data_IF_127904793297
#
_entry.id   IF_127904793297
#
_cell.length_a   1.000
_cell.length_b   1.000
_cell.length_c   1.000
_cell.angle_alpha   90.00
_cell.angle_beta   90.00
_cell.angle_gamma   90.00
#
_symmetry.space_group_name_H-M   'P 1'
#
loop_
_entity.id
_entity.type
_entity.pdbx_description
1 polymer ?
#
# COMPACT_ATOMS: atom_id res chain seq x y z
N UNK A 1 10.56 -10.97 11.01
CA UNK A 1 10.15 -11.80 12.26
C UNK A 1 10.10 -13.08 11.88
N UNK A 2 10.40 -14.59 12.63
CA UNK A 2 10.65 -15.53 12.13
C UNK A 2 9.10 -16.58 12.01
N UNK A 3 8.63 -16.41 10.97
CA UNK A 3 7.93 -17.60 11.41
C UNK A 3 8.06 -19.06 11.27
N UNK A 4 8.33 -19.47 12.64
CA UNK A 4 9.02 -20.89 12.86
C UNK A 4 7.61 -21.58 13.37
N UNK A 5 7.29 -22.69 13.33
CA UNK A 5 6.45 -23.95 13.40
C UNK A 5 5.33 -24.20 13.16
N UNK A 6 5.19 -24.15 11.85
CA UNK A 6 3.75 -24.97 11.55
C UNK A 6 4.53 -26.64 11.29
N UNK A 7 4.59 -27.54 12.34
CA UNK A 7 4.41 -29.07 11.66
C UNK A 7 3.53 -29.16 11.39
N UNK A 8 3.67 -30.02 10.26
CA UNK A 8 2.72 -30.64 9.20
C UNK A 8 3.16 -32.07 9.03
N UNK A 9 2.32 -33.21 9.04
CA UNK A 9 3.01 -34.60 8.78
C UNK A 9 2.62 -34.63 7.55
N UNK A 10 4.33 -34.58 7.04
CA UNK A 10 4.68 -34.74 5.49
C UNK A 10 3.49 -34.91 4.22
N UNK A 11 2.46 -35.67 4.51
CA UNK A 11 1.97 -36.86 3.83
C UNK A 11 0.48 -36.73 2.71
N UNK A 12 -0.01 -35.90 3.34
CA UNK A 12 -1.79 -35.81 3.48
C UNK A 12 -2.03 -34.17 3.07
N UNK A 13 -1.40 -33.22 3.35
CA UNK A 13 -1.68 -31.62 3.01
C UNK A 13 -0.57 -30.98 2.61
N UNK A 14 -0.37 -30.33 1.43
CA UNK A 14 0.97 -29.37 0.53
C UNK A 14 0.10 -28.05 0.88
N UNK A 15 0.67 -27.32 2.02
CA UNK A 15 0.41 -25.44 1.85
C UNK A 15 1.87 -24.96 0.42
N UNK A 16 0.94 -24.69 -0.65
CA UNK A 16 1.58 -23.53 -1.06
C UNK A 16 1.17 -21.55 -0.65
N UNK A 17 2.36 -21.63 -0.56
CA UNK A 17 2.48 -19.44 0.43
C UNK A 17 3.36 -19.57 -1.27
N UNK A 18 2.27 -18.42 -1.90
CA UNK A 18 3.14 -17.28 -2.73
C UNK A 18 2.67 -15.73 -3.13
N UNK A 19 3.63 -15.20 -3.45
CA UNK A 19 3.19 -13.68 -3.22
C UNK A 19 2.34 -13.12 -4.45
N UNK A 20 1.60 -13.58 -4.81
CA UNK A 20 0.43 -12.71 -5.69
C UNK A 20 -0.21 -10.94 -5.41
N UNK A 21 0.67 -10.61 -6.04
CA UNK A 21 -0.18 -8.98 -6.23
C UNK A 21 0.08 -8.21 -4.45
N UNK A 22 1.38 -8.35 -3.96
CA UNK A 22 1.41 -8.03 -2.35
C UNK A 22 0.85 -8.47 -1.61
N UNK A 23 -0.43 -9.52 -1.48
CA UNK A 23 -1.10 -10.45 -0.65
C UNK A 23 -0.65 -11.33 -0.58
N UNK A 24 0.22 -11.71 0.84
CA UNK A 24 0.25 -12.93 1.16
C UNK A 24 -1.02 -14.11 0.71
N UNK A 25 -0.97 -15.20 -0.23
CA UNK A 25 -2.00 -16.03 -0.93
C UNK A 25 -1.66 -17.44 -0.31
N UNK A 26 -2.45 -18.43 0.22
CA UNK A 26 -1.94 -19.79 0.07
C UNK A 26 -3.22 -20.58 0.03
N UNK A 27 -2.79 -21.72 -0.78
CA UNK A 27 -3.52 -22.76 -1.08
C UNK A 27 -3.50 -24.25 -0.41
N UNK A 28 -4.17 -24.41 0.49
CA UNK A 28 -4.21 -26.12 0.73
C UNK A 28 -4.49 -26.96 -0.21
N UNK A 29 -3.76 -27.57 -0.08
CA UNK A 29 -3.92 -28.97 -0.87
C UNK A 29 -4.13 -30.29 -0.16
N UNK A 30 -5.06 -30.66 -0.24
CA UNK A 30 -5.58 -32.33 0.07
C UNK A 30 -5.56 -32.84 -1.01
N UNK A 31 -4.45 -34.27 -0.02
CA UNK A 31 -3.93 -35.05 -1.41
C UNK A 31 -5.40 -36.14 -1.07
N UNK A 32 -5.39 -36.96 -2.56
CA UNK A 32 -6.25 -38.05 -2.39
C UNK A 32 -6.39 -38.61 -1.05
N UNK A 33 -7.62 -39.02 -0.64
CA UNK A 33 -8.29 -39.88 0.84
C UNK A 33 -7.38 -39.19 1.96
N UNK A 34 -7.25 -37.67 2.22
CA UNK A 34 -7.09 -37.08 3.00
C UNK A 34 -7.92 -36.62 3.87
N UNK A 35 -7.80 -36.58 5.46
CA UNK A 35 -9.20 -36.22 5.81
C UNK A 35 -9.02 -34.30 6.37
N UNK A 36 -9.99 -34.02 6.10
CA UNK A 36 -10.16 -32.48 5.85
C UNK A 36 -10.09 -32.12 7.54
N UNK A 37 -10.62 -32.91 8.92
CA UNK A 37 -10.49 -32.46 10.26
C UNK A 37 -8.98 -32.41 10.40
N UNK A 38 -8.39 -32.54 9.93
CA UNK A 38 -6.74 -32.90 10.56
C UNK A 38 -6.19 -31.63 9.69
N UNK A 39 -6.71 -30.61 9.23
CA UNK A 39 -6.21 -28.88 9.13
C UNK A 39 -6.96 -28.29 9.78
N UNK A 40 -6.34 -28.37 10.61
CA UNK A 40 -6.21 -26.73 11.84
C UNK A 40 -5.44 -26.01 11.45
N UNK A 41 -5.40 -24.56 11.52
CA UNK A 41 -4.83 -23.36 11.47
C UNK A 41 -4.94 -23.18 12.72
N UNK A 42 -3.78 -22.33 13.46
CA UNK A 42 -3.80 -22.06 14.53
C UNK A 42 -3.49 -20.56 14.63
N UNK A 43 -4.38 -19.46 15.26
CA UNK A 43 -4.00 -18.24 14.70
C UNK A 43 -3.27 -17.14 16.09
N UNK A 44 -2.00 -17.09 16.22
CA UNK A 44 -1.54 -16.12 17.39
C UNK A 44 -1.59 -14.49 17.24
N UNK A 45 -1.18 -14.66 18.10
CA UNK A 45 -2.13 -12.99 18.89
C UNK A 45 -2.89 -12.16 18.05
N UNK A 46 -4.00 -12.98 17.61
CA UNK A 46 -5.22 -11.78 17.71
C UNK A 46 -6.58 -12.59 18.92
N UNK A 47 -7.17 -11.49 19.17
CA UNK A 47 -7.92 -11.08 19.86
C UNK A 47 -8.94 -11.98 19.97
N UNK A 48 -9.86 -11.77 18.45
CA UNK A 48 -10.73 -12.80 18.43
C UNK A 48 -11.01 -13.43 17.19
N UNK A 49 -11.35 -14.32 16.70
CA UNK A 49 -11.94 -15.54 15.62
C UNK A 49 -13.53 -14.96 15.60
N UNK A 50 -14.33 -14.69 14.87
CA UNK A 50 -15.40 -14.81 14.33
C UNK A 50 -16.17 -15.07 12.78
N UNK A 51 -16.70 -16.02 13.21
CA UNK A 51 -17.90 -16.26 11.43
C UNK A 51 -19.00 -14.97 11.41
N UNK A 52 -18.62 -14.83 10.16
CA UNK A 52 -19.73 -13.87 9.55
C UNK A 52 -20.59 -14.14 8.33
N UNK A 53 -21.29 -14.48 8.05
CA UNK A 53 -21.98 -14.63 6.49
C UNK A 53 -21.16 -15.93 5.92
N UNK A 54 -20.22 -17.00 6.91
CA UNK A 54 -19.06 -17.76 6.16
C UNK A 54 -18.03 -17.29 5.90
N UNK A 55 -18.03 -15.52 6.19
CA UNK A 55 -16.94 -15.49 6.08
C UNK A 55 -16.00 -15.27 7.57
N UNK A 56 -14.85 -15.55 7.86
CA UNK A 56 -13.48 -15.75 8.72
C UNK A 56 -13.32 -13.81 9.40
N UNK A 57 -13.66 -13.71 10.41
CA UNK A 57 -13.23 -11.96 10.88
C UNK A 57 -12.52 -12.29 11.87
N UNK A 58 -11.18 -12.13 11.46
CA UNK A 58 -9.87 -11.91 12.71
C UNK A 58 -9.88 -10.69 13.38
N UNK A 59 -9.68 -10.97 14.61
CA UNK A 59 -10.01 -8.83 15.10
C UNK A 59 -8.43 -9.39 15.13
N UNK A 60 -7.51 -8.22 15.61
CA UNK A 60 -5.97 -7.62 16.05
C UNK A 60 -6.30 -6.83 16.63
N UNK A 61 -5.53 -6.57 17.19
CA UNK A 61 -4.67 -4.83 18.02
C UNK A 61 -4.71 -4.01 17.73
N UNK A 62 -4.67 -3.93 16.02
CA UNK A 62 -4.23 -2.92 15.18
C UNK A 62 -5.77 -3.02 14.24
N UNK A 63 -6.27 -4.09 13.65
CA UNK A 63 -7.28 -4.37 12.59
C UNK A 63 -8.05 -5.40 12.77
N UNK A 64 -9.15 -5.54 11.80
CA UNK A 64 -9.48 -6.10 11.62
C UNK A 64 -9.81 -6.92 10.26
N UNK A 65 -9.00 -8.24 10.51
CA UNK A 65 -9.01 -8.96 8.67
C UNK A 65 -9.93 -9.80 8.63
N UNK A 66 -10.18 -9.84 6.78
CA UNK A 66 -11.50 -10.19 6.70
C UNK A 66 -11.08 -11.48 5.74
N UNK A 67 -11.47 -12.83 5.99
CA UNK A 67 -10.97 -13.59 4.94
C UNK A 67 -12.68 -14.31 4.03
N UNK A 68 -12.96 -14.31 3.02
CA UNK A 68 -14.04 -14.85 2.64
C UNK A 68 -14.12 -15.89 2.92
N UNK A 69 -15.57 -16.33 2.82
CA UNK A 69 -15.80 -17.67 2.64
C UNK A 69 -14.79 -18.16 1.78
N UNK A 70 -14.30 -19.70 2.17
CA UNK A 70 -13.04 -20.39 1.56
C UNK A 70 -13.77 -20.85 -0.15
N UNK A 71 -13.21 -20.70 -0.96
CA UNK A 71 -13.50 -21.45 -2.18
C UNK A 71 -12.53 -22.84 -2.20
N UNK A 72 -13.80 -23.69 -2.53
CA UNK A 72 -12.85 -24.96 -3.06
C UNK A 72 -13.34 -25.91 -3.78
N UNK A 73 -12.06 -26.75 -4.98
CA UNK A 73 -12.66 -27.48 -6.09
C UNK A 73 -11.56 -28.22 -6.30
N UNK A 74 -11.87 -29.28 -7.24
CA UNK A 74 -11.29 -30.77 -7.63
C UNK A 74 -11.62 -30.42 -9.11
N UNK A 75 -10.00 -30.69 -10.01
CA UNK A 75 -9.69 -31.14 -11.06
C UNK A 75 -10.05 -32.69 -11.51
N UNK A 76 -11.19 -32.69 -12.03
CA UNK A 76 -11.35 -33.78 -12.62
C UNK A 76 -11.65 -33.89 -14.38
N UNK A 77 -11.06 -34.51 -15.36
CA UNK A 77 -10.74 -34.57 -16.33
C UNK A 77 -10.63 -33.18 -17.14
N UNK A 78 -9.54 -32.57 -16.35
CA UNK A 78 -9.47 -31.09 -16.75
C UNK A 78 -10.42 -29.89 -16.66
N UNK A 79 -11.87 -30.62 -15.91
CA UNK A 79 -12.72 -29.53 -15.46
C UNK A 79 -12.65 -29.23 -13.91
N UNK A 80 -12.82 -28.22 -14.13
CA UNK A 80 -12.59 -27.40 -12.58
C UNK A 80 -14.36 -27.49 -11.70
N UNK A 81 -14.41 -28.42 -10.85
CA UNK A 81 -15.68 -28.93 -9.79
C UNK A 81 -15.56 -28.57 -8.48
N UNK A 82 -16.99 -27.33 -8.18
CA UNK A 82 -16.10 -26.62 -6.96
C UNK A 82 -16.91 -27.91 -6.25
N UNK A 83 -16.16 -27.55 -4.83
CA UNK A 83 -16.44 -28.41 -3.54
C UNK A 83 -17.11 -27.80 -2.43
N UNK A 84 -18.11 -27.11 -1.97
CA UNK A 84 -18.77 -26.92 -0.81
C UNK A 84 -17.94 -26.92 0.40
N UNK A 85 -17.48 -25.91 1.16
CA UNK A 85 -16.30 -25.45 2.12
C UNK A 85 -16.78 -24.73 3.08
N UNK A 86 -16.48 -24.78 4.16
CA UNK A 86 -16.72 -23.65 4.96
C UNK A 86 -15.86 -23.59 6.30
N UNK A 87 -15.72 -22.72 6.87
CA UNK A 87 -14.79 -22.57 8.21
C UNK A 87 -15.23 -23.06 9.28
N UNK A 88 -14.60 -23.92 10.35
CA UNK A 88 -14.70 -24.06 11.64
C UNK A 88 -14.05 -23.77 12.74
N UNK A 89 -14.14 -22.33 13.43
CA UNK A 89 -13.76 -21.98 14.65
C UNK A 89 -13.65 -22.65 15.57
N UNK A 90 -12.73 -22.53 16.32
CA UNK A 90 -12.68 -22.90 17.69
C UNK A 90 -11.59 -22.43 18.91
N UNK A 91 -11.92 -21.33 19.08
CA UNK A 91 -11.29 -20.57 20.07
C UNK A 91 -10.54 -20.10 19.02
N UNK A 92 -8.73 -19.89 19.34
CA UNK A 92 -8.07 -19.34 18.18
C UNK A 92 -7.61 -20.75 17.65
N UNK A 93 -8.05 -21.48 16.66
CA UNK A 93 -7.97 -22.23 15.63
C UNK A 93 -9.33 -22.13 15.00
N UNK A 94 -8.91 -22.47 13.35
CA UNK A 94 -9.55 -22.49 11.97
C UNK A 94 -9.46 -23.59 11.56
N UNK A 95 -10.67 -24.29 11.37
CA UNK A 95 -10.80 -25.62 10.56
C UNK A 95 -11.59 -25.40 9.47
N UNK A 96 -11.69 -26.54 8.64
CA UNK A 96 -12.21 -26.50 7.47
C UNK A 96 -13.81 -27.65 7.19
N UNK A 97 -14.56 -27.95 6.93
CA UNK A 97 -15.01 -28.78 6.49
C UNK A 97 -15.97 -28.77 5.44
N UNK A 98 -16.24 -29.85 4.81
CA UNK A 98 -17.15 -29.95 3.67
C UNK A 98 -18.58 -30.58 3.53
N UNK A 99 -19.98 -29.69 3.84
CA UNK A 99 -20.94 -29.56 4.37
C UNK A 99 -22.29 -31.03 2.94
N UNK A 100 -21.14 -31.20 1.88
CA UNK A 100 -21.49 -31.73 0.55
C UNK A 100 -20.53 -32.71 0.46
N UNK A 101 -20.95 -34.00 -0.23
CA UNK A 101 -19.72 -34.89 -0.68
C UNK A 101 -18.93 -34.63 -2.00
N UNK A 102 -17.97 -35.09 -1.89
CA UNK A 102 -17.06 -34.64 -3.12
C UNK A 102 -16.60 -36.09 -3.44
N UNK A 103 -15.83 -35.90 -4.23
CA UNK A 103 -14.82 -37.68 -4.78
C UNK A 103 -13.67 -37.51 -4.48
N UNK A 104 -13.39 -38.11 -3.29
CA UNK A 104 -12.34 -38.51 -2.59
C UNK A 104 -10.84 -39.36 -3.34
N UNK A 105 -11.32 -39.37 -4.54
CA UNK A 105 -10.36 -40.25 -5.39
C UNK A 105 -9.48 -39.08 -6.02
N UNK A 106 -9.65 -37.81 -6.12
CA UNK A 106 -9.41 -36.46 -6.48
C UNK A 106 -8.44 -36.00 -5.28
N UNK A 107 -7.52 -35.15 -5.71
CA UNK A 107 -7.37 -33.87 -4.47
C UNK A 107 -8.25 -33.08 -4.07
N UNK A 108 -8.15 -32.35 -3.21
CA UNK A 108 -9.27 -31.19 -3.08
C UNK A 108 -8.02 -29.43 -2.79
N UNK A 109 -8.52 -28.46 -3.74
CA UNK A 109 -7.61 -27.35 -3.51
C UNK A 109 -8.58 -26.35 -2.47
N UNK A 110 -8.01 -25.76 -1.45
CA UNK A 110 -9.01 -25.05 -1.00
C UNK A 110 -7.96 -23.49 -1.22
N UNK A 111 -8.87 -22.58 -1.52
CA UNK A 111 -8.25 -21.38 -2.07
C UNK A 111 -8.93 -20.25 -1.65
N UNK A 112 -8.09 -19.05 -0.89
CA UNK A 112 -9.14 -18.22 -0.72
C UNK A 112 -9.48 -17.11 -1.82
N UNK A 113 -11.32 -16.96 -1.82
CA UNK A 113 -11.53 -16.65 -2.98
C UNK A 113 -11.31 -15.37 -3.65
N UNK A 114 -10.66 -15.46 -4.51
CA UNK A 114 -10.56 -13.68 -5.65
C UNK A 114 -11.88 -13.24 -5.69
N UNK A 115 -11.87 -11.86 -4.69
CA UNK A 115 -13.26 -11.37 -5.26
C UNK A 115 -13.45 -10.73 -6.71
N UNK A 116 -12.56 -10.39 -7.34
CA UNK A 116 -12.64 -9.91 -8.44
C UNK A 116 -11.11 -9.91 -9.26
N UNK A 117 -10.82 -10.05 -10.28
CA UNK A 117 -9.48 -9.56 -10.91
C UNK A 117 -9.71 -8.65 -12.47
N UNK A 118 -9.39 -7.55 -13.13
CA UNK A 118 -9.29 -6.58 -14.00
C UNK A 118 -8.21 -6.01 -14.27
N UNK A 119 -8.56 -6.21 -15.74
CA UNK A 119 -7.44 -5.06 -16.01
C UNK A 119 -7.43 -3.73 -15.89
N UNK A 120 -6.55 -2.70 -15.64
CA UNK A 120 -6.16 -1.47 -15.50
C UNK A 120 -5.30 -0.84 -16.22
N UNK A 121 -5.12 0.18 -17.57
CA UNK A 121 -4.35 0.70 -17.81
C UNK A 121 -4.71 1.16 -19.47
N UNK A 122 -4.04 1.46 -20.11
CA UNK A 122 -4.34 2.49 -21.89
C UNK A 122 -3.71 1.63 -22.70
N UNK A 123 -3.44 2.17 -23.49
CA UNK A 123 -2.60 1.70 -24.37
C UNK A 123 -1.06 1.62 -24.46
N UNK A 124 -0.45 2.66 -23.87
CA UNK A 124 0.52 2.86 -23.34
C UNK A 124 1.17 2.21 -21.89
N UNK A 125 2.35 1.51 -21.47
CA UNK A 125 2.60 1.35 -20.39
C UNK A 125 1.88 2.02 -19.35
N UNK A 126 1.48 1.11 -18.11
CA UNK A 126 1.09 1.16 -16.73
C UNK A 126 1.63 0.35 -15.84
N UNK A 127 2.09 0.92 -14.95
CA UNK A 127 2.93 0.09 -13.56
C UNK A 127 1.20 0.32 -12.45
N UNK A 128 1.15 -0.45 -11.78
CA UNK A 128 0.55 -0.23 -10.03
C UNK A 128 1.85 0.03 -9.44
N UNK A 129 1.13 0.85 -8.64
CA UNK A 129 2.35 0.39 -7.04
C UNK A 129 1.62 0.68 -5.92
N UNK A 130 0.58 1.23 -5.75
CA UNK A 130 -0.27 1.21 -4.56
C UNK A 130 -1.84 0.97 -4.39
N UNK A 131 -2.55 0.08 -3.80
CA UNK A 131 -3.68 0.09 -3.75
C UNK A 131 -4.01 0.10 -2.24
N UNK A 132 -5.39 0.17 -1.86
CA UNK A 132 -6.35 0.61 -0.74
C UNK A 132 -7.89 0.39 -1.50
N UNK A 133 -8.21 -0.12 0.02
CA UNK A 133 -9.99 0.19 -0.09
C UNK A 133 -10.80 1.05 0.75
N UNK A 134 -12.09 0.90 0.77
CA UNK A 134 -13.06 2.01 1.83
C UNK A 134 -13.79 0.64 2.00
N UNK A 135 -14.49 0.96 3.28
CA UNK A 135 -15.09 0.62 4.51
C UNK A 135 -16.22 -0.03 3.96
N UNK A 136 -16.71 -0.51 2.28
CA UNK A 136 -17.84 -0.59 1.53
C UNK A 136 -17.41 -1.40 0.94
N UNK A 137 -15.72 -1.81 0.76
CA UNK A 137 -15.05 -2.39 -0.02
C UNK A 137 -14.83 -2.38 -1.79
N UNK A 138 -14.91 -1.06 -1.83
CA UNK A 138 -14.40 -0.13 -3.02
C UNK A 138 -12.81 0.03 -2.92
N UNK A 139 -12.56 -0.51 -4.62
CA UNK A 139 -11.27 -0.86 -4.68
C UNK A 139 -10.44 0.59 -4.88
N UNK A 140 -9.20 1.02 -4.58
CA UNK A 140 -8.15 2.35 -4.89
C UNK A 140 -7.67 1.90 -5.47
N UNK A 141 -6.71 2.24 -6.58
CA UNK A 141 -5.32 1.99 -7.25
C UNK A 141 -4.98 3.33 -7.65
N UNK A 142 -3.78 3.21 -6.96
CA UNK A 142 -2.71 4.23 -7.65
C UNK A 142 -1.38 3.37 -8.70
N UNK A 143 -1.30 4.14 -9.62
CA UNK A 143 -0.58 3.60 -10.76
C UNK A 143 0.15 4.99 -11.37
N UNK A 144 1.04 4.71 -12.22
CA UNK A 144 1.81 5.40 -12.88
C UNK A 144 1.32 5.31 -14.34
N UNK A 145 1.04 6.40 -15.57
CA UNK A 145 0.03 5.93 -17.08
C UNK A 145 1.61 6.93 -17.42
N UNK A 146 2.48 5.87 -18.30
CA UNK A 146 3.14 5.89 -19.11
C UNK A 146 2.80 6.98 -20.37
N UNK A 147 1.85 7.88 -20.13
CA UNK A 147 1.29 9.10 -21.88
C UNK A 147 -0.27 8.71 -21.82
N UNK A 148 -0.80 9.23 -22.45
CA UNK A 148 -2.52 9.89 -22.93
C UNK A 148 -3.10 8.03 -23.14
N UNK A 149 -4.16 8.83 -23.45
CA UNK A 149 -5.46 7.68 -23.10
C UNK A 149 -5.40 6.45 -21.85
N UNK A 150 -5.23 7.26 -20.85
CA UNK A 150 -5.37 6.06 -19.88
C UNK A 150 -6.94 6.36 -19.43
N UNK A 151 -7.46 5.54 -19.44
CA UNK A 151 -9.29 5.68 -19.54
C UNK A 151 -9.86 6.17 -18.20
N UNK A 152 -10.02 7.78 -18.20
CA UNK A 152 -10.48 8.79 -17.24
C UNK A 152 -11.87 9.07 -17.63
N UNK A 153 -12.82 8.87 -16.52
CA UNK A 153 -13.96 9.50 -16.23
C UNK A 153 -14.79 10.46 -16.50
N UNK A 154 -15.84 10.94 -17.21
CA UNK A 154 -15.97 12.01 -17.21
C UNK A 154 -16.30 12.88 -16.13
N UNK A 155 -16.10 14.01 -15.97
CA UNK A 155 -16.34 14.61 -14.50
C UNK A 155 -15.09 14.15 -13.44
N UNK A 156 -13.76 13.59 -14.01
CA UNK A 156 -12.61 13.49 -13.22
C UNK A 156 -12.11 15.08 -13.09
N UNK A 157 -10.86 14.92 -11.95
CA UNK A 157 -10.62 16.32 -11.84
C UNK A 157 -9.33 16.34 -12.57
N UNK A 158 -8.64 15.61 -13.38
CA UNK A 158 -7.73 15.49 -14.38
C UNK A 158 -8.16 14.73 -15.51
N UNK A 159 -8.22 15.36 -16.59
CA UNK A 159 -8.86 14.43 -17.77
C UNK A 159 -7.69 14.10 -19.19
N UNK A 160 -6.90 14.48 -18.79
CA UNK A 160 -5.44 14.39 -19.84
C UNK A 160 -4.30 14.39 -18.77
N UNK A 161 -3.37 13.74 -19.60
CA UNK A 161 -1.83 13.58 -19.07
C UNK A 161 -1.37 15.63 -19.42
N UNK A 162 -0.46 15.57 -18.44
CA UNK A 162 0.09 16.57 -18.37
C UNK A 162 1.61 17.04 -19.16
N UNK A 163 2.10 15.95 -19.14
CA UNK A 163 3.77 16.33 -19.34
C UNK A 163 4.91 14.96 -18.88
N UNK A 164 5.75 15.30 -18.77
CA UNK A 164 6.83 14.44 -18.43
C UNK A 164 6.43 13.19 -19.23
N UNK A 165 7.08 12.05 -18.63
CA UNK A 165 7.32 10.63 -18.88
C UNK A 165 6.04 10.20 -18.44
N UNK A 166 5.78 10.10 -17.18
CA UNK A 166 4.38 9.58 -16.29
C UNK A 166 3.66 11.19 -15.55
N UNK A 167 2.37 10.80 -15.40
CA UNK A 167 1.45 11.10 -14.41
C UNK A 167 0.76 9.69 -13.99
N UNK A 168 0.74 9.96 -12.35
CA UNK A 168 -0.18 9.14 -11.52
C UNK A 168 -1.52 9.20 -12.40
N UNK A 169 -2.20 7.90 -12.18
CA UNK A 169 -3.26 7.50 -12.63
C UNK A 169 -4.16 6.78 -11.34
N UNK A 170 -5.07 7.24 -10.77
CA UNK A 170 -6.37 6.79 -9.92
C UNK A 170 -7.14 6.83 -10.46
N UNK A 171 -7.86 5.30 -9.76
CA UNK A 171 -9.32 4.77 -10.69
C UNK A 171 -9.66 4.06 -8.99
N UNK A 172 -10.76 4.17 -8.83
CA UNK A 172 -11.74 3.86 -8.19
C UNK A 172 -12.63 2.30 -8.70
N UNK A 173 -12.74 1.19 -8.16
CA UNK A 173 -13.37 0.47 -8.62
C UNK A 173 -15.10 0.16 -7.64
N UNK A 174 -15.87 -0.12 -8.45
CA UNK A 174 -17.16 -0.80 -7.47
C UNK A 174 -16.55 -2.24 -6.89
N UNK A 175 -17.43 -2.81 -5.96
CA UNK A 175 -16.97 -4.45 -4.92
C UNK A 175 -16.81 -5.12 -5.87
N UNK A 176 -17.43 -5.54 -6.85
CA UNK A 176 -17.36 -6.89 -7.99
C UNK A 176 -15.99 -6.33 -8.98
N UNK A 177 -15.57 -5.53 -9.02
CA UNK A 177 -14.77 -5.21 -10.40
C UNK A 177 -15.27 -4.93 -11.18
N UNK A 178 -16.71 -4.84 -11.59
CA UNK A 178 -16.93 -4.85 -12.94
C UNK A 178 -17.40 -3.54 -13.12
N UNK A 179 -17.70 -2.27 -12.57
CA UNK A 179 -17.28 -0.74 -13.04
C UNK A 179 -16.07 -0.01 -12.71
N UNK A 180 -15.77 1.04 -13.17
CA UNK A 180 -15.09 2.33 -12.49
C UNK A 180 -15.89 3.21 -12.27
N UNK A 181 -16.09 3.79 -11.02
CA UNK A 181 -16.83 4.35 -10.23
C UNK A 181 -16.17 5.72 -10.81
N UNK A 182 -15.02 6.01 -10.89
CA UNK A 182 -14.31 6.80 -11.10
C UNK A 182 -13.03 6.95 -11.54
N UNK A 183 -12.03 7.76 -12.43
CA UNK A 183 -10.99 7.52 -13.08
C UNK A 183 -10.15 8.70 -13.35
N UNK A 184 -9.53 9.15 -12.77
CA UNK A 184 -8.65 10.41 -13.29
C UNK A 184 -7.07 10.72 -13.41
N UNK A 185 -6.36 10.97 -14.31
CA UNK A 185 -4.62 11.75 -13.66
C UNK A 185 -4.52 12.34 -12.05
N UNK A 186 -3.38 12.78 -12.29
CA UNK A 186 -3.11 13.72 -11.43
C UNK A 186 -1.08 13.72 -11.29
N UNK A 187 -0.96 15.03 -12.24
CA UNK A 187 0.67 15.56 -12.38
C UNK A 187 0.59 17.07 -12.98
N UNK A 188 1.43 17.25 -13.13
CA UNK A 188 2.26 18.63 -13.55
C UNK A 188 2.95 18.18 -15.29
N UNK A 189 3.99 19.07 -15.90
CA UNK A 189 4.43 19.03 -17.02
C UNK A 189 6.06 17.73 -16.83
N UNK A 190 6.24 17.69 -15.45
CA UNK A 190 7.34 16.68 -15.57
C UNK A 190 6.92 14.94 -14.95
N UNK A 191 7.54 13.94 -14.13
CA UNK A 191 6.98 13.25 -14.05
C UNK A 191 6.68 12.80 -12.41
N UNK A 192 5.84 12.05 -12.18
CA UNK A 192 5.12 11.78 -10.94
C UNK A 192 4.76 10.39 -10.28
N UNK A 193 5.22 9.75 -9.44
CA UNK A 193 4.97 8.47 -8.78
C UNK A 193 4.34 8.35 -7.83
N UNK A 194 3.03 7.65 -7.50
CA UNK A 194 2.55 7.66 -6.34
C UNK A 194 3.00 6.16 -5.25
N UNK A 195 2.81 6.74 -4.30
CA UNK A 195 3.40 6.25 -3.20
C UNK A 195 2.66 5.49 -2.47
N UNK A 196 1.93 6.11 -1.53
CA UNK A 196 0.53 5.15 -0.80
C UNK A 196 -0.25 6.02 -0.87
N UNK A 197 -1.36 5.55 -0.83
CA UNK A 197 -3.01 5.33 -0.76
C UNK A 197 -3.94 5.08 0.50
N UNK A 198 -4.58 6.20 1.38
CA UNK A 198 -5.24 5.57 2.16
C UNK A 198 -6.89 6.33 1.79
N UNK A 199 -7.93 6.29 2.38
CA UNK A 199 -9.69 6.54 2.32
C UNK A 199 -10.03 7.15 3.77
N UNK A 200 -10.21 7.90 3.29
CA UNK A 200 -11.10 8.49 5.34
C UNK A 200 -12.38 7.56 4.95
N UNK A 201 -12.82 7.96 6.50
CA UNK A 201 -14.37 7.32 6.49
C UNK A 201 -15.54 8.36 5.40
N UNK A 202 -14.95 9.09 5.26
CA UNK A 202 -15.93 10.26 3.75
C UNK A 202 -15.70 9.32 2.57
N UNK A 203 -15.68 8.82 2.39
CA UNK A 203 -14.45 7.95 0.88
C UNK A 203 -13.91 9.18 0.60
N UNK A 204 -12.75 10.55 0.90
CA UNK A 204 -12.22 10.55 -0.04
C UNK A 204 -10.73 10.34 0.12
N UNK A 205 -10.08 10.75 -0.69
CA UNK A 205 -8.75 9.68 -1.25
C UNK A 205 -7.42 10.80 -1.08
N UNK A 206 -6.85 10.10 0.35
CA UNK A 206 -5.51 10.94 0.66
C UNK A 206 -4.40 9.98 -0.73
N UNK A 207 -3.53 10.64 -1.29
CA UNK A 207 -2.22 10.39 -2.04
C UNK A 207 -0.83 11.28 -1.47
N UNK A 208 -0.34 10.48 -1.26
CA UNK A 208 1.22 10.59 -1.16
C UNK A 208 2.12 9.88 -1.93
N UNK A 209 2.82 10.89 -2.46
CA UNK A 209 4.00 10.26 -4.09
C UNK A 209 4.94 11.87 -3.93
N UNK A 210 5.64 11.55 -4.84
CA UNK A 210 6.88 12.36 -5.39
C UNK A 210 6.54 12.51 -6.40
N UNK A 211 6.96 14.41 -6.66
CA UNK A 211 6.35 14.91 -7.85
C UNK A 211 8.00 15.75 -8.51
N UNK A 212 8.40 15.74 -9.81
CA UNK A 212 9.40 16.73 -10.33
C UNK A 212 9.01 17.67 -11.27
N UNK A 213 7.37 18.40 -11.17
CA UNK A 213 6.86 19.17 -11.58
C UNK A 213 6.80 20.40 -10.63
N UNK A 214 7.16 21.22 -10.93
CA UNK A 214 7.18 22.92 -10.25
C UNK A 214 5.39 23.85 -10.68
N UNK A 215 4.82 22.54 -11.43
CA UNK A 215 3.40 23.19 -11.86
C UNK A 215 2.52 21.73 -11.17
N UNK A 216 2.53 21.14 -10.54
CA UNK A 216 1.94 19.91 -9.56
C UNK A 216 0.85 20.68 -9.11
N UNK A 217 -0.30 20.36 -9.40
CA UNK A 217 -1.69 21.22 -8.56
C UNK A 217 -2.03 20.96 -6.97
N UNK A 218 -1.82 22.30 -6.53
CA UNK A 218 -1.89 22.39 -5.18
C UNK A 218 -3.09 23.16 -5.04
N UNK A 219 -3.29 23.60 -3.66
CA UNK A 219 -4.98 24.60 -3.31
C UNK A 219 -4.65 25.77 -3.03
N UNK A 220 -5.08 26.70 -2.74
CA UNK A 220 -4.53 27.97 -2.62
C UNK A 220 -4.36 28.18 -0.92
N UNK A 221 -4.67 26.83 -0.01
CA UNK A 221 -4.68 26.73 1.17
C UNK A 221 -3.47 25.63 1.39
N UNK A 222 -2.53 25.38 0.85
CA UNK A 222 -1.89 24.73 1.12
C UNK A 222 -0.70 25.17 1.63
N UNK A 223 -0.26 24.48 2.41
CA UNK A 223 1.55 24.21 3.46
C UNK A 223 2.47 25.16 2.92
N UNK A 224 2.42 24.32 1.45
CA UNK A 224 3.85 24.73 0.76
C UNK A 224 3.26 24.74 -0.54
N UNK A 225 3.31 25.86 -1.16
CA UNK A 225 2.65 25.76 -2.70
C UNK A 225 3.84 26.12 -3.79
N UNK A 226 5.27 25.92 -3.02
CA UNK A 226 6.56 26.25 -4.13
C UNK A 226 7.25 25.11 -4.01
N UNK A 227 7.35 24.59 -5.37
CA UNK A 227 8.58 23.56 -5.61
C UNK A 227 9.74 24.09 -5.26
N UNK A 228 10.50 23.41 -4.71
CA UNK A 228 12.53 23.51 -4.15
C UNK A 228 12.37 22.91 -4.97
N UNK A 229 12.26 21.19 -5.49
CA UNK A 229 13.08 20.25 -6.01
C UNK A 229 14.23 19.81 -5.21
N UNK A 230 15.72 19.83 -6.64
CA UNK A 230 16.89 19.21 -5.89
C UNK A 230 17.87 19.12 -7.02
N UNK A 231 18.72 18.08 -6.56
CA UNK A 231 19.78 17.61 -7.83
C UNK A 231 19.03 16.61 -8.95
N UNK A 232 19.26 16.81 -10.24
CA UNK A 232 18.41 16.19 -11.09
C UNK A 232 18.99 14.21 -10.82
N UNK A 233 18.07 13.35 -11.04
CA UNK A 233 17.70 11.92 -10.11
C UNK A 233 17.45 11.40 -11.11
N UNK A 234 17.93 9.93 -11.45
CA UNK A 234 17.22 9.00 -12.60
C UNK A 234 16.99 7.75 -11.63
N UNK A 235 15.81 7.61 -11.08
CA UNK A 235 15.56 5.94 -10.54
C UNK A 235 16.18 4.76 -11.11
N UNK A 236 16.57 3.84 -11.22
CA UNK A 236 17.39 3.10 -12.15
C UNK A 236 15.32 1.98 -12.28
N UNK A 237 15.86 1.45 -13.57
CA UNK A 237 14.30 0.52 -13.72
C UNK A 237 13.14 1.17 -13.70
N UNK A 238 13.30 2.25 -13.66
CA UNK A 238 11.53 2.45 -13.02
C UNK A 238 10.99 3.30 -14.36
N UNK A 239 12.10 4.28 -15.64
CA UNK A 239 11.81 4.68 -16.54
C UNK A 239 11.70 6.49 -17.03
N UNK A 240 11.81 6.74 -15.52
CA UNK A 240 11.44 8.01 -14.98
C UNK A 240 12.78 9.18 -14.75
N UNK A 241 12.17 10.50 -14.91
CA UNK A 241 13.57 11.56 -14.99
C UNK A 241 13.24 12.33 -13.78
N UNK A 242 13.85 12.54 -12.93
CA UNK A 242 13.90 13.92 -11.65
C UNK A 242 14.50 15.33 -12.35
N UNK A 243 14.56 15.64 -13.64
CA UNK A 243 15.69 16.54 -13.82
C UNK A 243 15.84 17.52 -12.68
N UNK A 244 15.01 18.55 -12.47
CA UNK A 244 14.88 19.38 -11.41
C UNK A 244 14.59 18.75 -10.27
N UNK A 245 15.19 17.67 -9.84
CA UNK A 245 14.84 17.16 -8.06
C UNK A 245 13.35 16.48 -8.13
N UNK A 246 13.45 16.51 -6.97
CA UNK A 246 11.79 15.94 -6.46
C UNK A 246 11.36 16.75 -4.99
N UNK A 247 9.73 16.76 -4.87
CA UNK A 247 8.85 17.28 -4.15
C UNK A 247 8.32 16.23 -3.36
N UNK A 248 8.16 15.94 -2.18
CA UNK A 248 7.08 15.10 -1.68
C UNK A 248 5.73 15.78 -1.79
N UNK A 249 4.95 14.86 -2.77
CA UNK A 249 3.11 16.03 -2.17
C UNK A 249 2.50 15.15 -1.88
N UNK A 250 1.45 15.63 -1.24
CA UNK A 250 0.18 15.49 -0.33
C UNK A 250 -0.92 16.01 -1.12
N UNK A 251 -1.56 15.37 -1.46
CA UNK A 251 -3.15 15.42 -2.49
C UNK A 251 -4.36 14.69 -1.78
N UNK A 252 -5.52 15.84 -1.65
CA UNK A 252 -6.76 14.84 -1.05
C UNK A 252 -7.86 15.03 -2.19
N UNK A 253 -8.80 14.25 -2.45
CA UNK A 253 -9.30 13.75 -3.87
C UNK A 253 -10.93 13.81 -3.22
N UNK A 254 -12.09 14.40 -3.93
CA UNK A 254 -13.33 14.07 -3.50
C UNK A 254 -13.68 11.91 -3.84
N UNK A 255 -14.49 12.28 -2.97
CA UNK A 255 -15.25 10.87 -3.17
C UNK A 255 -15.75 10.80 -4.50
N UNK A 256 -15.57 11.01 -4.98
CA UNK A 256 -16.63 10.73 -6.75
C UNK A 256 -14.97 11.31 -7.75
N UNK A 257 -13.74 11.80 -7.16
CA UNK A 257 -12.66 12.12 -7.84
C UNK A 257 -12.92 13.13 -9.02
N UNK A 258 -13.70 14.00 -8.73
CA UNK A 258 -13.94 15.10 -9.55
C UNK A 258 -13.40 16.45 -9.11
N UNK A 259 -13.08 16.64 -8.00
CA UNK A 259 -12.05 17.63 -7.04
C UNK A 259 -10.95 17.68 -6.16
N UNK A 260 -10.06 18.17 -6.39
CA UNK A 260 -8.95 18.26 -5.78
C UNK A 260 -9.46 19.19 -4.48
N UNK A 261 -9.60 18.60 -3.45
CA UNK A 261 -10.02 19.22 -2.38
C UNK A 261 -8.73 19.75 -1.52
N UNK A 262 -7.55 19.09 -1.20
CA UNK A 262 -6.55 20.21 -0.58
C UNK A 262 -5.39 19.44 -1.02
N UNK A 263 -4.08 20.12 -1.21
CA UNK A 263 -3.13 19.67 -2.06
C UNK A 263 -1.98 20.22 -2.17
N UNK A 264 -0.16 19.82 -1.22
CA UNK A 264 0.66 20.71 -1.03
C UNK A 264 1.78 19.92 -1.41
N UNK A 265 2.76 21.04 -1.37
CA UNK A 265 4.47 20.35 -1.81
C UNK A 265 4.54 19.80 -0.10
N UNK A 266 5.50 19.10 0.02
CA UNK A 266 6.36 18.70 1.05
C UNK A 266 7.93 18.69 1.19
N UNK A 267 8.75 19.79 1.25
CA UNK A 267 10.16 19.47 0.99
C UNK A 267 11.25 20.56 1.29
N UNK A 268 12.55 20.13 1.33
CA UNK A 268 13.46 21.90 1.25
C UNK A 268 14.38 21.74 -0.03
N UNK A 269 15.33 22.39 0.05
CA UNK A 269 15.99 22.59 -1.22
C UNK A 269 16.97 21.91 -1.63
N UNK A 270 16.45 20.33 -1.83
CA UNK A 270 17.34 19.35 -2.35
C UNK A 270 15.84 17.84 -2.25
N UNK A 271 16.42 16.56 -2.72
CA UNK A 271 15.23 15.96 -3.14
C UNK A 271 14.60 15.51 -1.79
N UNK A 272 13.60 15.47 -1.82
CA UNK A 272 12.42 14.52 -1.26
C UNK A 272 11.36 13.44 -1.81
N UNK A 273 11.12 12.65 -1.36
CA UNK A 273 9.96 11.43 -1.04
C UNK A 273 11.33 10.54 -2.21
N UNK A 274 12.40 10.49 -2.14
CA UNK A 274 13.47 9.40 -3.28
C UNK A 274 14.25 9.11 -2.12
N UNK A 275 14.57 7.82 -2.15
CA UNK A 275 15.87 7.13 -1.76
C UNK A 275 16.51 6.90 -2.72
N UNK A 276 17.91 7.76 -2.68
CA UNK A 276 18.91 8.20 -3.66
C UNK A 276 19.79 6.84 -3.25
N UNK A 277 20.31 6.30 -2.17
CA UNK A 277 20.96 5.74 -1.85
C UNK A 277 20.89 4.21 -2.70
N UNK A 278 22.22 4.03 -2.88
CA UNK A 278 22.71 2.69 -3.35
C UNK A 278 22.14 1.31 -2.53
N UNK A 279 22.63 1.76 -1.04
CA UNK A 279 23.31 0.96 -0.25
C UNK A 279 21.34 0.90 0.67
N UNK A 280 20.58 1.50 0.12
CA UNK A 280 19.03 1.69 0.96
C UNK A 280 17.82 0.89 -0.41
N UNK A 281 18.42 0.24 -1.94
CA UNK A 281 17.72 0.26 -2.44
C UNK A 281 18.12 -1.31 -3.35
N UNK A 282 17.69 -2.61 -2.61
CA UNK A 282 17.32 -3.87 -2.96
C UNK A 282 16.36 -4.84 -3.63
N UNK A 283 15.45 -4.09 -3.42
CA UNK A 283 13.91 -4.29 -4.12
C UNK A 283 13.25 -3.71 -5.23
N UNK A 284 12.64 -3.86 -6.24
CA UNK A 284 11.83 -3.11 -6.85
C UNK A 284 11.56 -1.68 -6.24
N UNK A 285 11.70 -0.28 -7.07
CA UNK A 285 11.21 0.83 -6.20
C UNK A 285 11.36 1.28 -4.90
N UNK A 286 12.32 0.12 -4.24
CA UNK A 286 13.00 0.95 -3.31
C UNK A 286 13.29 2.75 -3.22
N UNK A 287 13.48 3.34 -4.51
CA UNK A 287 14.14 4.44 -4.62
C UNK A 287 12.93 5.29 -4.17
N UNK A 288 11.56 5.11 -4.18
CA UNK A 288 10.03 5.71 -4.36
C UNK A 288 9.39 4.99 -3.29
N UNK A 289 9.54 4.81 -1.90
CA UNK A 289 9.18 4.20 -1.05
C UNK A 289 8.46 5.73 -0.34
N UNK A 290 7.44 5.19 0.19
CA UNK A 290 7.10 6.23 2.07
C UNK A 290 5.30 5.81 1.84
N UNK A 291 4.88 6.18 3.30
CA UNK A 291 3.28 5.76 3.75
C UNK A 291 3.03 6.73 4.14
N UNK A 292 1.87 6.26 3.92
CA UNK A 292 0.31 7.75 3.91
C UNK A 292 -0.96 6.89 5.28
N UNK A 293 -1.23 7.29 6.42
CA UNK A 293 -2.02 7.05 7.02
C UNK A 293 -2.73 7.80 7.62
N UNK A 294 -4.11 8.23 8.26
CA UNK A 294 -4.91 8.94 8.57
C UNK A 294 -5.91 8.88 10.01
N UNK A 295 -5.58 9.53 11.05
CA UNK A 295 -5.81 9.13 12.39
C UNK A 295 -7.58 9.41 12.12
N UNK A 296 -8.53 9.34 13.09
CA UNK A 296 -9.62 9.59 13.10
C UNK A 296 -10.24 11.04 12.78
N UNK A 297 -9.33 11.96 12.85
CA UNK A 297 -9.64 13.81 12.40
C UNK A 297 -9.24 13.85 11.27
N UNK A 298 -9.31 12.77 10.41
CA UNK A 298 -8.39 12.91 9.10
C UNK A 298 -7.21 13.48 9.34
N UNK A 299 -6.59 14.05 9.91
CA UNK A 299 -4.86 14.31 10.31
C UNK A 299 -4.26 13.08 9.55
N UNK A 300 -3.44 13.35 8.91
CA UNK A 300 -2.37 12.79 8.01
C UNK A 300 -1.09 12.68 8.73
N UNK A 301 -0.57 11.53 8.41
CA UNK A 301 0.78 11.36 8.95
C UNK A 301 1.25 10.57 7.73
N UNK A 302 2.33 10.85 7.72
CA UNK A 302 3.45 10.30 6.37
C UNK A 302 4.85 10.29 6.66
N UNK A 303 5.26 9.14 6.27
CA UNK A 303 6.68 8.62 6.96
C UNK A 303 7.06 8.66 5.29
N UNK A 304 8.67 9.19 4.82
CA UNK A 304 9.06 9.08 3.41
C UNK A 304 10.88 9.21 3.90
N UNK A 305 11.60 9.52 2.68
CA UNK A 305 12.87 10.17 2.90
C UNK A 305 13.19 11.27 2.16
N UNK A 306 14.30 12.09 2.82
CA UNK A 306 14.68 13.44 2.19
C UNK A 306 15.80 13.43 2.29
N UNK A 307 16.54 14.25 1.20
CA UNK A 307 18.03 14.83 1.22
C UNK A 307 18.35 15.94 1.90
N UNK A 308 17.58 17.06 2.06
CA UNK A 308 17.05 18.18 2.39
C UNK A 308 17.26 18.35 3.92
N UNK A 309 18.52 19.19 4.39
CA UNK A 309 18.68 19.40 5.39
C UNK A 309 18.02 20.92 6.08
N UNK A 310 17.54 21.44 5.42
CA UNK A 310 15.94 22.33 5.69
C UNK A 310 14.80 21.84 5.52
N UNK A 311 15.14 20.27 5.34
CA UNK A 311 13.58 19.85 5.44
C UNK A 311 12.59 20.16 6.47
N UNK A 312 11.21 20.78 6.58
CA UNK A 312 10.38 21.67 7.54
C UNK A 312 10.42 20.61 9.46
N UNK A 313 11.10 20.73 9.73
CA UNK A 313 11.02 19.64 11.41
C UNK A 313 10.44 21.18 12.50
N UNK A 314 9.49 20.23 13.65
CA UNK A 314 8.69 21.24 14.81
C UNK A 314 9.59 21.47 15.53
N UNK A 315 9.52 22.32 16.02
CA UNK A 315 10.49 22.66 17.70
C UNK A 315 10.56 21.53 18.64
N UNK A 316 9.38 20.45 18.62
CA UNK A 316 9.32 19.48 19.39
C UNK A 316 9.78 18.46 19.27
N UNK A 317 10.37 17.87 17.91
CA UNK A 317 10.60 17.25 17.23
C UNK A 317 11.54 16.06 17.85
N UNK A 318 11.50 14.70 17.32
CA UNK A 318 12.57 13.70 18.47
C UNK A 318 13.78 14.21 17.82
N UNK A 319 14.01 14.84 16.67
CA UNK A 319 15.72 15.06 15.94
C UNK A 319 15.09 16.24 14.93
N UNK A 320 15.64 17.58 15.58
CA UNK A 320 15.58 18.70 14.85
C UNK A 320 16.51 18.53 13.81
N UNK A 321 17.85 18.13 13.68
CA UNK A 321 18.91 17.88 12.84
C UNK A 321 19.13 16.99 11.56
N UNK A 322 19.02 17.53 10.30
CA UNK A 322 20.25 16.20 9.41
C UNK A 322 21.03 15.51 9.55
N UNK A 323 20.98 14.74 9.53
CA UNK A 323 22.19 13.64 9.85
C UNK A 323 22.65 13.04 8.62
N UNK A 324 23.93 12.02 8.63
CA UNK A 324 24.56 11.80 6.65
C UNK A 324 24.41 12.29 6.01
N UNK A 325 23.89 11.48 4.83
CA UNK A 325 23.32 12.26 3.56
C UNK A 325 21.88 12.12 2.74
N UNK A 326 21.26 11.38 3.86
CA UNK A 326 19.90 11.01 3.65
C UNK A 326 19.33 10.23 4.82
N UNK A 327 17.97 11.42 5.28
CA UNK A 327 17.60 10.83 6.49
C UNK A 327 15.71 10.26 6.43
N UNK A 328 15.22 9.28 6.75
CA UNK A 328 14.07 9.44 7.12
C UNK A 328 12.90 10.56 7.88
N UNK A 329 12.00 10.87 7.07
CA UNK A 329 11.40 11.43 7.70
C UNK A 329 9.89 11.42 8.19
N UNK A 330 9.57 12.14 9.26
CA UNK A 330 8.06 11.65 9.61
C UNK A 330 7.32 13.02 9.94
N UNK A 331 5.76 13.03 9.20
CA UNK A 331 5.56 14.41 9.47
C UNK A 331 3.54 14.04 9.65
N UNK A 332 3.10 14.69 10.81
CA UNK A 332 2.11 14.71 10.69
C UNK A 332 1.64 16.22 10.56
N UNK A 333 0.13 16.11 9.80
CA UNK A 333 -0.32 17.31 9.09
C UNK A 333 -1.79 17.42 9.53
N UNK A 334 -2.31 18.26 9.41
CA UNK A 334 -3.87 18.48 9.47
C UNK A 334 -4.55 18.21 8.50
N UNK A 335 -6.04 17.92 8.22
CA UNK A 335 -6.75 17.64 7.18
C UNK A 335 -6.81 18.30 6.41
N UNK A 336 -6.84 19.64 6.50
CA UNK A 336 -6.68 20.88 5.11
C UNK A 336 -5.21 20.57 4.14
N UNK A 337 -3.84 20.19 5.36
CA UNK A 337 -2.98 19.53 4.10
C UNK A 337 -2.11 21.40 4.72
N UNK A 338 -2.27 21.95 5.57
CA UNK A 338 -2.41 23.53 5.41
C UNK A 338 -1.32 23.65 6.30
N UNK A 339 -0.91 22.75 7.63
CA UNK A 339 -0.38 22.93 8.54
C UNK A 339 0.40 21.76 8.78
N UNK A 340 1.69 21.97 9.18
CA UNK A 340 2.54 20.49 9.58
C UNK A 340 1.84 20.92 11.43
N UNK A 341 1.26 19.44 12.10
CA UNK A 341 1.04 19.36 13.49
C UNK A 341 2.67 19.61 14.15
N UNK A 342 3.40 18.49 13.58
CA UNK A 342 4.84 18.00 13.95
C UNK A 342 5.13 17.38 13.11
N UNK A 343 6.64 17.79 13.28
CA UNK A 343 7.69 16.77 11.73
C UNK A 343 8.77 16.36 12.59
N UNK A 344 9.62 15.14 11.97
CA UNK A 344 10.75 14.84 12.63
C UNK A 344 11.37 14.13 11.56
N UNK A 345 13.06 14.80 11.87
CA UNK A 345 13.78 13.70 11.02
C UNK A 345 13.91 12.15 11.70
N UNK A 346 14.49 11.33 10.98
CA UNK A 346 14.66 9.85 11.92
C UNK A 346 15.98 9.30 10.98
N UNK A 347 17.23 9.11 11.68
CA UNK A 347 17.89 9.23 10.76
C UNK A 347 19.57 9.21 11.72
N UNK A 348 20.74 8.70 11.47
CA UNK A 348 22.06 8.77 12.17
C UNK A 348 22.84 9.28 11.14
N UNK A 349 23.95 9.06 11.36
CA UNK A 349 25.51 9.50 10.64
C UNK A 349 25.40 8.74 9.27
N UNK A 350 25.16 8.10 8.18
CA UNK A 350 24.54 7.51 7.27
C UNK A 350 23.48 7.59 6.37
N UNK A 351 23.27 7.16 5.49
CA UNK A 351 21.78 7.27 4.60
C UNK A 351 20.65 6.40 5.38
N UNK A 352 19.70 7.08 5.75
CA UNK A 352 18.86 6.27 6.39
C UNK A 352 17.12 6.52 5.19
N UNK A 353 16.21 5.72 5.58
CA UNK A 353 15.19 5.52 5.15
C UNK A 353 13.97 5.02 5.83
N UNK A 354 13.10 5.77 5.87
CA UNK A 354 11.30 5.30 5.94
C UNK A 354 10.68 4.80 4.59
N UNK A 355 10.13 3.20 5.22
CA UNK A 355 8.98 3.33 4.22
C UNK A 355 7.94 2.57 4.36
N UNK A 356 7.55 2.41 5.57
CA UNK A 356 5.94 2.22 6.20
C UNK A 356 6.15 3.00 7.48
N UNK A 357 4.75 3.26 7.99
CA UNK A 357 4.34 3.35 8.86
C UNK A 357 2.57 2.80 9.00
N UNK A 358 2.41 2.82 10.31
CA UNK A 358 0.85 2.64 10.88
C UNK A 358 0.47 3.62 12.24
N UNK A 359 -0.73 3.60 12.31
CA UNK A 359 -0.96 4.33 13.06
C UNK A 359 -1.93 3.46 14.31
N UNK A 360 -2.09 2.83 15.51
CA UNK A 360 -2.75 2.50 16.15
C UNK A 360 -4.31 3.09 16.51
N UNK A 361 -5.20 2.56 17.55
CA UNK A 361 -6.61 3.42 17.70
C UNK A 361 -6.58 4.70 18.95
N UNK A 362 -5.07 4.23 19.48
CA UNK A 362 -4.86 5.10 20.49
C UNK A 362 -3.89 6.43 20.08
N UNK A 363 -3.37 6.61 18.35
CA UNK A 363 -2.96 7.41 17.85
C UNK A 363 -0.99 7.56 18.10
N UNK A 364 -0.67 5.93 18.68
CA UNK A 364 1.06 5.48 18.80
C UNK A 364 1.26 5.32 16.88
N UNK A 365 2.44 5.83 16.71
CA UNK A 365 2.66 5.46 15.60
C UNK A 365 3.71 4.72 15.85
N UNK A 366 3.99 4.02 14.36
CA UNK A 366 4.87 2.41 14.23
C UNK A 366 5.40 2.59 12.55
N UNK A 367 6.92 2.93 12.75
CA UNK A 367 7.82 3.15 11.41
C UNK A 367 8.24 2.33 11.16
N UNK A 368 8.61 1.64 10.31
CA UNK A 368 9.55 0.74 9.68
C UNK A 368 10.28 1.55 8.45
N UNK A 369 11.99 1.16 8.20
CA UNK A 369 12.33 1.76 7.18
C UNK A 369 13.46 1.08 7.34
N UNK A 370 14.82 1.64 6.82
CA UNK A 370 16.44 0.74 6.84
C UNK A 370 17.31 2.23 7.35
N UNK A 371 17.53 1.97 9.14
CA UNK A 371 18.34 2.81 9.11
C UNK A 371 20.24 2.07 9.10
N UNK A 372 20.78 3.00 8.61
CA UNK A 372 22.69 2.21 8.15
C UNK A 372 23.20 2.93 9.35
N UNK A 373 23.59 1.78 10.25
CA UNK A 373 24.77 1.96 11.46
C UNK A 373 26.37 1.60 10.44
N UNK A 374 26.99 3.18 11.52
CA UNK A 374 28.38 2.80 11.56
C UNK A 374 28.75 1.92 12.38
N UNK A 375 29.34 0.79 12.21
CA UNK A 375 29.87 -0.58 12.85
C UNK A 375 29.13 -0.71 14.21
N UNK A 376 28.71 -2.29 14.62
CA UNK A 376 28.08 -2.59 15.97
C UNK A 376 27.48 -2.45 17.01
N UNK A 377 26.13 -1.94 16.31
CA UNK A 377 24.95 -2.12 16.91
C UNK A 377 24.33 -3.60 17.10
N UNK A 378 24.50 -4.74 16.86
CA UNK A 378 24.52 -5.66 16.55
C UNK A 378 24.99 -7.26 17.50
N UNK A 379 26.30 -6.38 17.77
CA UNK A 379 26.91 -7.26 19.04
C UNK A 379 26.46 -7.25 20.44
N UNK A 380 25.78 -6.44 20.99
CA UNK A 380 25.11 -5.98 22.31
C UNK A 380 23.78 -6.61 22.74
#
# INVERSE_FOLDING_TARGET
MPYKNLYWDFWVISKQIYNHDENLKYDLILSKGADISEVIMKYQHVESLTLVNGSLLIQTSVNTIKEMRPYAYQIINNDTIEVKCDYVVKKQTVGFKFPQAFNSNFSVIIDPTLIFSTYSGSISDNFGYTATYDNKGYLYSGSTAFGVDYPVTFGAYQQSFQGGITDIAITKYDTLGTSRIYSTYLGGSADELPHSLVVSSNDELFILGTTGSSDFPVTQSAYNSVFLGGNSFFPTGLGVSFANGSDIFISRLSSNGGSLLSSTFLGGSDNDGLNTSSKLSFNYADEIRGEIDIDSDNNVYIASSTLSSDFPTSSNSFQSSFQGSQDGCIVKMDNQLSTIIWSSFIGGDNDDALYSLAIDNSNNIYITGCLLYTSDAADE
#
